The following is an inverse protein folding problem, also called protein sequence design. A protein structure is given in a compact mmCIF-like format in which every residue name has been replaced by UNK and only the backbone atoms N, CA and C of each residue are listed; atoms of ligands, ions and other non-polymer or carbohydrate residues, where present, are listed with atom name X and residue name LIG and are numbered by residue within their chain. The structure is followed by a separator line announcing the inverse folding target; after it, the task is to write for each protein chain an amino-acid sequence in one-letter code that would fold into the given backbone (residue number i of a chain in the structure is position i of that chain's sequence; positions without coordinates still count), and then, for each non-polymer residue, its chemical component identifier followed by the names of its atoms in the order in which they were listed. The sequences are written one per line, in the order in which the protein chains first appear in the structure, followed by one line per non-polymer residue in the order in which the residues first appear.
data_IF_724820272963
#
_entry.id   IF_724820272963
#
_cell.length_a   1.000
_cell.length_b   1.000
_cell.length_c   1.000
_cell.angle_alpha   90.00
_cell.angle_beta   90.00
_cell.angle_gamma   90.00
#
_symmetry.space_group_name_H-M   'P 1'
#
loop_
_entity.id
_entity.type
_entity.pdbx_description
1 polymer ?
#
# COMPACT_ATOMS: atom_id res chain seq x y z
N UNK A 1 -41.78 23.84 -11.69
CA UNK A 1 -40.44 23.52 -10.35
C UNK A 1 -40.05 21.98 -10.17
N UNK A 2 -38.87 21.91 -11.22
CA UNK A 2 -38.17 20.83 -11.28
C UNK A 2 -37.24 20.27 -10.23
N UNK A 3 -37.85 19.65 -9.53
CA UNK A 3 -37.02 18.59 -7.75
C UNK A 3 -36.25 17.44 -8.94
N UNK A 4 -34.90 17.79 -9.12
CA UNK A 4 -34.17 17.11 -9.63
C UNK A 4 -33.47 16.78 -8.37
N UNK A 5 -33.86 15.27 -8.00
CA UNK A 5 -33.52 14.56 -7.27
C UNK A 5 -32.16 13.81 -7.77
N UNK A 6 -30.94 14.64 -6.92
CA UNK A 6 -29.58 13.89 -7.02
C UNK A 6 -29.66 12.77 -5.93
N UNK A 7 -29.73 11.60 -7.05
CA UNK A 7 -29.63 10.57 -6.92
C UNK A 7 -28.09 10.71 -5.90
N UNK A 8 -27.67 10.71 -4.89
CA UNK A 8 -26.30 10.98 -4.12
C UNK A 8 -25.52 9.33 -5.37
N UNK A 9 -24.91 9.78 -6.22
CA UNK A 9 -23.86 9.02 -7.17
C UNK A 9 -23.02 8.82 -5.72
N UNK A 10 -23.03 7.40 -5.54
CA UNK A 10 -22.45 6.51 -4.41
C UNK A 10 -21.32 5.94 -4.39
N UNK A 11 -20.50 7.34 -5.06
CA UNK A 11 -19.32 6.73 -5.31
C UNK A 11 -18.06 6.54 -4.64
N UNK A 12 -17.54 5.31 -4.81
CA UNK A 12 -16.30 4.65 -3.96
C UNK A 12 -15.75 5.72 -3.31
N UNK A 13 -14.82 5.74 -2.19
CA UNK A 13 -14.48 6.43 -1.08
C UNK A 13 -13.29 6.95 -1.67
N UNK A 14 -12.81 6.07 -2.32
CA UNK A 14 -11.33 5.95 -3.02
C UNK A 14 -11.43 6.55 -4.44
N UNK A 15 -12.24 7.12 -4.98
CA UNK A 15 -12.65 7.74 -6.37
C UNK A 15 -12.12 8.99 -6.36
N UNK A 16 -10.93 9.69 -7.54
CA UNK A 16 -10.95 11.20 -7.35
C UNK A 16 -11.87 12.36 -7.56
N UNK A 17 -13.15 11.25 -7.96
CA UNK A 17 -14.06 11.99 -9.01
C UNK A 17 -15.14 12.43 -7.49
N UNK A 18 -14.95 11.39 -6.64
CA UNK A 18 -15.76 11.77 -5.13
C UNK A 18 -15.56 13.10 -4.71
N UNK A 19 -16.24 13.91 -4.47
CA UNK A 19 -16.36 15.14 -3.85
C UNK A 19 -15.61 15.92 -2.97
N UNK A 20 -16.02 14.74 -1.86
CA UNK A 20 -15.42 14.76 -0.75
C UNK A 20 -13.61 14.54 -0.21
N UNK A 21 -13.16 14.13 -1.50
CA UNK A 21 -12.16 14.38 -1.96
C UNK A 21 -11.06 15.36 -2.15
N UNK A 22 -11.63 16.28 -3.08
CA UNK A 22 -11.88 17.27 -3.18
C UNK A 22 -11.36 18.40 -2.31
N UNK A 23 -9.76 18.88 -2.13
CA UNK A 23 -9.50 19.93 -0.92
C UNK A 23 -9.42 21.10 -2.10
N UNK A 24 -9.77 22.27 -1.20
CA UNK A 24 -10.07 23.46 -2.37
C UNK A 24 -9.80 23.30 -3.89
N UNK A 25 -10.01 22.60 -4.51
CA UNK A 25 -10.20 22.90 -5.85
C UNK A 25 -9.18 21.54 -6.47
N UNK A 26 -8.07 20.94 -5.51
CA UNK A 26 -7.35 20.40 -5.81
C UNK A 26 -7.13 18.83 -5.87
N UNK A 27 -6.83 18.01 -6.75
CA UNK A 27 -7.47 16.68 -6.67
C UNK A 27 -5.78 16.10 -6.58
N UNK A 28 -5.56 15.35 -5.40
CA UNK A 28 -4.49 14.50 -5.44
C UNK A 28 -4.56 13.03 -5.32
N UNK A 29 -3.77 12.40 -5.51
CA UNK A 29 -3.72 10.95 -5.82
C UNK A 29 -2.90 10.35 -4.37
N UNK A 30 -2.56 11.21 -3.59
CA UNK A 30 -2.54 10.72 -2.30
C UNK A 30 -2.99 11.74 -1.60
N UNK A 31 -3.29 11.39 -0.46
CA UNK A 31 -4.17 12.83 0.56
C UNK A 31 -3.31 11.76 2.35
N UNK A 32 -2.96 12.69 2.44
CA UNK A 32 -2.65 12.94 3.94
C UNK A 32 -3.09 12.46 5.27
N UNK A 33 -3.80 11.43 5.60
CA UNK A 33 -5.01 11.50 6.69
C UNK A 33 -4.24 12.00 8.14
N UNK A 34 -5.42 12.72 8.45
CA UNK A 34 -5.02 13.38 10.33
C UNK A 34 -5.01 12.09 10.97
N UNK A 35 -3.79 12.25 11.88
CA UNK A 35 -4.17 11.24 13.32
C UNK A 35 -5.28 10.79 13.81
N UNK A 36 -6.26 12.12 14.12
CA UNK A 36 -7.75 11.67 14.49
C UNK A 36 -8.40 11.10 13.83
N UNK A 37 -8.48 10.63 12.83
CA UNK A 37 -9.41 9.73 11.53
C UNK A 37 -9.42 8.73 11.71
N UNK A 38 -10.50 7.90 11.85
CA UNK A 38 -11.22 6.97 11.67
C UNK A 38 -10.10 6.42 10.94
N UNK A 39 -10.15 6.22 9.71
CA UNK A 39 -9.21 4.97 8.55
C UNK A 39 -7.73 5.14 9.00
N UNK A 40 -7.00 6.54 10.12
CA UNK A 40 -5.43 6.56 10.29
C UNK A 40 -5.40 5.39 11.24
N UNK A 41 -6.56 5.56 12.12
CA UNK A 41 -6.80 4.17 13.63
C UNK A 41 -6.68 2.87 12.89
N UNK A 42 -7.48 2.75 12.08
CA UNK A 42 -7.77 1.15 11.79
C UNK A 42 -6.44 1.33 10.90
N UNK A 43 -6.07 1.47 9.88
CA UNK A 43 -5.17 1.45 9.25
C UNK A 43 -3.24 1.28 10.56
N UNK A 44 -3.38 1.91 11.49
CA UNK A 44 -2.23 2.07 12.31
C UNK A 44 -2.45 0.93 13.29
N UNK A 45 -4.07 0.04 13.80
CA UNK A 45 -4.30 -0.76 14.41
C UNK A 45 -4.01 -2.63 13.21
N UNK A 46 -4.47 -2.55 11.97
CA UNK A 46 -3.65 -3.17 11.02
C UNK A 46 -2.44 -3.38 11.14
N UNK A 47 -1.49 -2.64 11.12
CA UNK A 47 -0.38 -2.38 11.02
C UNK A 47 0.45 -2.74 11.88
N UNK A 48 -0.10 -2.64 13.37
CA UNK A 48 0.59 -2.69 14.86
C UNK A 48 0.16 -4.35 14.99
N UNK A 49 -1.17 -5.27 14.65
CA UNK A 49 -1.49 -6.00 14.77
C UNK A 49 -0.65 -6.70 14.05
N UNK A 50 -0.62 -6.66 12.48
CA UNK A 50 -0.09 -7.28 11.59
C UNK A 50 1.50 -7.64 11.68
N UNK A 51 2.74 -6.96 12.74
CA UNK A 51 4.17 -6.74 12.81
C UNK A 51 4.24 -7.85 14.21
N UNK A 52 4.43 -9.22 13.47
CA UNK A 52 4.32 -10.52 14.04
C UNK A 52 5.38 -11.63 14.61
N UNK A 53 6.55 -10.58 13.50
CA UNK A 53 7.69 -10.91 13.67
C UNK A 53 8.42 -10.04 14.74
N UNK A 54 9.03 -12.01 15.59
CA UNK A 54 9.24 -11.51 17.34
C UNK A 54 11.01 -10.84 16.82
N UNK A 55 11.47 -11.43 16.35
CA UNK A 55 12.92 -10.47 16.42
C UNK A 55 12.82 -9.11 15.21
N UNK A 56 11.67 -8.48 14.94
CA UNK A 56 11.65 -7.43 14.21
C UNK A 56 11.16 -6.60 15.57
N UNK A 57 11.88 -5.30 15.75
CA UNK A 57 11.46 -4.06 16.54
C UNK A 57 10.78 -3.57 15.39
N UNK A 58 9.17 -3.26 16.27
CA UNK A 58 8.25 -2.62 15.68
C UNK A 58 8.41 -1.19 15.75
N UNK A 59 8.11 -0.59 14.08
CA UNK A 59 8.85 0.96 13.53
C UNK A 59 7.42 1.43 14.42
N UNK A 60 7.54 3.09 14.35
CA UNK A 60 6.84 3.74 14.58
C UNK A 60 6.09 4.53 13.12
N UNK A 61 4.99 4.12 12.92
CA UNK A 61 4.19 5.24 11.84
C UNK A 61 4.34 6.84 11.97
N UNK A 62 5.16 6.95 10.86
CA UNK A 62 5.09 8.69 10.59
C UNK A 62 4.33 9.00 10.07
N UNK A 63 3.70 8.99 9.09
CA UNK A 63 1.77 9.25 8.52
C UNK A 63 1.53 7.76 7.48
N UNK A 64 0.33 8.38 7.49
CA UNK A 64 -0.80 7.46 6.18
C UNK A 64 -1.39 8.50 5.30
N UNK A 65 -0.95 7.66 3.90
CA UNK A 65 -1.66 8.83 2.81
C UNK A 65 -2.98 7.54 2.35
N UNK A 66 -4.27 8.65 2.27
CA UNK A 66 -5.12 7.42 1.42
C UNK A 66 -4.75 7.61 -0.12
N UNK A 67 -5.10 7.02 -1.20
CA UNK A 67 -4.49 6.71 -2.03
C UNK A 67 -6.20 6.82 -3.04
N UNK A 68 -6.15 7.77 -3.88
CA UNK A 68 -7.14 7.63 -4.70
C UNK A 68 -7.23 7.53 -6.11
N UNK A 69 -8.08 7.57 -6.63
CA UNK A 69 -7.99 6.40 -8.10
C UNK A 69 -8.96 7.28 -9.55
N UNK A 70 -8.42 7.64 -10.36
CA UNK A 70 -9.85 8.18 -11.39
C UNK A 70 -10.59 6.48 -11.70
N UNK A 71 -11.54 6.89 -11.38
CA UNK A 71 -13.13 6.08 -11.58
C UNK A 71 -12.51 4.78 -12.88
N UNK A 72 -12.05 5.36 -13.60
CA UNK A 72 -11.54 4.80 -15.42
C UNK A 72 -10.54 3.32 -14.56
N UNK A 73 -9.71 3.59 -13.42
CA UNK A 73 -8.70 2.69 -12.45
C UNK A 73 -9.58 1.43 -12.06
N UNK A 74 -10.57 1.99 -11.33
CA UNK A 74 -11.32 1.61 -10.21
C UNK A 74 -12.19 0.88 -10.70
N UNK A 75 -12.76 1.04 -11.56
CA UNK A 75 -14.31 0.66 -11.70
C UNK A 75 -14.06 -0.76 -12.21
N UNK A 76 -13.01 -1.41 -12.72
CA UNK A 76 -12.77 -2.76 -13.14
C UNK A 76 -12.86 -3.74 -11.46
N UNK A 77 -12.22 -3.09 -10.67
CA UNK A 77 -12.02 -3.86 -9.60
C UNK A 77 -13.72 -3.70 -8.49
N UNK A 78 -14.29 -2.66 -8.82
CA UNK A 78 -15.79 -2.78 -8.54
C UNK A 78 -16.58 -3.48 -8.82
N UNK A 79 -16.44 -3.93 -10.40
CA UNK A 79 -17.14 -4.94 -11.23
C UNK A 79 -16.84 -6.15 -10.05
N UNK A 80 -15.70 -6.51 -10.63
CA UNK A 80 -14.57 -7.62 -9.97
C UNK A 80 -15.60 -8.00 -8.50
N UNK A 81 -15.39 -6.97 -7.96
CA UNK A 81 -16.32 -7.65 -6.18
C UNK A 81 -17.51 -7.05 -6.27
N UNK A 82 -18.14 -6.99 -7.24
CA UNK A 82 -19.39 -6.99 -7.43
C UNK A 82 -19.99 -8.74 -8.03
N UNK A 83 -19.19 -9.14 -8.61
CA UNK A 83 -19.03 -10.33 -9.21
C UNK A 83 -18.71 -11.31 -8.56
N UNK A 84 -17.65 -11.67 -7.43
CA UNK A 84 -17.45 -12.50 -6.20
C UNK A 84 -18.55 -11.85 -5.36
N UNK A 85 -18.85 -11.00 -4.59
CA UNK A 85 -20.26 -10.86 -3.77
C UNK A 85 -21.56 -11.87 -4.57
N UNK A 86 -21.53 -11.77 -5.69
CA UNK A 86 -22.76 -12.51 -6.48
C UNK A 86 -22.89 -14.32 -5.84
N UNK A 87 -21.41 -14.73 -5.26
CA UNK A 87 -21.27 -16.34 -5.31
C UNK A 87 -20.81 -16.10 -4.00
N UNK A 88 -20.15 -15.38 -2.96
CA UNK A 88 -19.55 -15.53 -1.56
C UNK A 88 -20.59 -15.02 -0.70
N UNK A 89 -20.23 -16.00 0.59
CA UNK A 89 -21.31 -15.62 1.13
C UNK A 89 -20.32 -15.30 2.73
N UNK A 90 -20.02 -13.62 2.68
CA UNK A 90 -19.09 -13.47 3.25
C UNK A 90 -20.03 -12.59 4.49
N UNK A 91 -19.46 -12.18 5.31
CA UNK A 91 -20.20 -11.18 6.64
C UNK A 91 -20.32 -9.90 6.22
N UNK A 92 -19.11 -9.43 5.03
CA UNK A 92 -19.16 -8.22 4.53
C UNK A 92 -19.92 -8.16 2.99
N UNK A 93 -20.74 -7.27 2.97
CA UNK A 93 -21.14 -7.06 1.96
C UNK A 93 -20.60 -7.12 0.38
N UNK A 94 -19.06 -7.14 0.19
CA UNK A 94 -18.27 -6.77 -0.53
C UNK A 94 -16.81 -8.02 -0.78
N UNK A 95 -17.93 -9.10 -1.11
CA UNK A 95 -16.87 -9.99 -1.45
C UNK A 95 -15.94 -10.46 -0.86
N UNK A 96 -15.57 -10.30 0.28
CA UNK A 96 -14.92 -10.79 1.53
C UNK A 96 -13.67 -10.06 0.83
N UNK A 97 -13.91 -8.59 0.94
CA UNK A 97 -12.77 -7.59 0.91
C UNK A 97 -11.70 -7.51 2.25
N UNK A 98 -10.93 -7.42 2.56
CA UNK A 98 -9.69 -7.36 3.00
C UNK A 98 -8.59 -6.08 2.96
N UNK A 99 -8.43 -5.73 3.89
CA UNK A 99 -7.17 -4.72 4.17
C UNK A 99 -5.79 -5.55 3.85
N UNK A 100 -4.81 -5.80 2.78
CA UNK A 100 -3.63 -6.56 3.13
C UNK A 100 -2.62 -6.07 2.68
N UNK A 101 -1.27 -6.13 2.81
CA UNK A 101 0.21 -5.64 3.10
C UNK A 101 0.78 -6.13 1.69
N UNK A 102 1.03 -4.96 1.34
CA UNK A 102 2.22 -5.61 0.14
C UNK A 102 3.27 -4.52 0.15
N UNK A 103 4.85 -5.11 0.15
CA UNK A 103 5.89 -4.52 0.35
C UNK A 103 6.35 -4.24 -1.37
N UNK A 104 6.92 -3.40 -1.93
CA UNK A 104 8.00 -3.16 -2.65
C UNK A 104 9.17 -2.44 -2.65
N UNK A 105 9.89 -2.08 -3.87
CA UNK A 105 10.94 -0.96 -4.07
C UNK A 105 10.10 0.21 -4.29
N UNK A 106 10.57 1.59 -3.43
CA UNK A 106 10.64 2.30 -3.43
C UNK A 106 12.24 3.28 -4.34
N UNK A 107 12.28 3.87 -5.17
CA UNK A 107 13.29 4.39 -6.15
C UNK A 107 13.14 6.36 -5.86
N UNK A 108 12.48 6.78 -4.90
CA UNK A 108 12.00 8.31 -4.51
C UNK A 108 11.57 8.55 -3.06
N UNK A 109 11.46 9.92 -2.92
CA UNK A 109 11.53 10.06 -1.51
C UNK A 109 9.81 10.29 -1.38
N UNK A 110 8.64 9.55 -1.73
CA UNK A 110 7.52 9.48 -1.93
C UNK A 110 6.87 9.05 -0.35
N UNK A 111 6.13 9.81 0.52
CA UNK A 111 6.03 10.17 1.35
C UNK A 111 7.08 10.28 2.61
N UNK A 112 7.95 10.84 2.48
CA UNK A 112 8.73 11.63 3.29
C UNK A 112 8.75 12.35 4.43
N UNK A 113 7.88 13.23 3.47
CA UNK A 113 7.60 14.44 4.48
C UNK A 113 5.79 14.18 3.94
N UNK A 114 4.98 14.73 4.48
CA UNK A 114 3.58 15.28 4.02
C UNK A 114 3.23 15.58 2.68
N UNK A 115 4.19 16.34 2.06
CA UNK A 115 4.41 17.03 1.26
C UNK A 115 5.16 16.57 -0.19
N UNK A 116 5.66 15.30 -0.08
CA UNK A 116 6.18 14.19 -1.04
C UNK A 116 5.09 13.19 -1.84
N UNK A 117 3.91 14.39 -2.23
CA UNK A 117 2.99 13.32 -2.95
C UNK A 117 2.79 12.92 -4.30
N UNK A 118 3.78 13.48 -4.36
CA UNK A 118 4.24 13.39 -6.44
C UNK A 118 4.31 12.20 -6.64
N UNK A 119 4.19 11.34 -7.67
CA UNK A 119 4.54 9.90 -8.05
C UNK A 119 5.73 9.84 -8.96
N UNK A 120 6.44 9.38 -9.05
CA UNK A 120 8.30 9.57 -9.86
C UNK A 120 7.52 8.71 -11.49
N UNK A 121 8.72 9.02 -12.47
CA UNK A 121 8.18 8.31 -13.21
C UNK A 121 9.14 7.37 -13.48
N UNK A 122 10.04 6.96 -12.58
CA UNK A 122 11.00 6.02 -12.77
C UNK A 122 10.84 4.47 -12.74
N UNK A 123 11.66 3.95 -13.70
CA UNK A 123 11.06 2.59 -14.19
C UNK A 123 10.94 1.60 -12.66
N UNK A 124 12.21 1.60 -11.70
CA UNK A 124 12.46 0.94 -10.80
C UNK A 124 12.17 1.14 -9.69
N UNK A 125 10.88 2.72 -9.75
CA UNK A 125 10.37 2.65 -8.48
C UNK A 125 8.73 1.75 -8.43
N UNK A 126 8.67 0.40 -8.59
CA UNK A 126 7.56 -0.38 -8.33
C UNK A 126 6.46 0.32 -7.73
N UNK A 127 7.09 1.08 -6.70
CA UNK A 127 5.67 1.68 -5.68
C UNK A 127 4.80 2.88 -6.27
N UNK A 128 5.64 3.51 -7.05
CA UNK A 128 5.29 4.83 -8.07
C UNK A 128 4.50 3.95 -9.28
N UNK A 129 4.76 3.14 -9.86
CA UNK A 129 4.35 1.82 -10.87
C UNK A 129 3.34 1.99 -10.22
N UNK A 130 3.12 1.13 -9.61
CA UNK A 130 1.78 0.31 -8.85
C UNK A 130 0.54 1.73 -8.57
N UNK A 131 1.44 2.51 -7.99
CA UNK A 131 0.24 3.68 -7.68
C UNK A 131 -0.45 4.35 -8.77
N UNK A 132 0.05 4.34 -10.00
CA UNK A 132 0.17 4.61 -11.38
C UNK A 132 -0.86 3.96 -11.74
N UNK A 133 -0.67 2.57 -12.18
CA UNK A 133 -1.35 1.78 -12.90
C UNK A 133 -1.83 0.33 -12.00
N UNK A 134 -2.53 0.68 -10.63
CA UNK A 134 -2.55 -0.87 -10.44
C UNK A 134 -1.49 -1.70 -10.43
N UNK A 135 -2.01 -3.09 -9.67
CA UNK A 135 -0.85 -4.34 -9.70
C UNK A 135 -1.01 -5.03 -11.47
N UNK A 136 -0.08 -5.59 -11.91
CA UNK A 136 -0.06 -6.19 -12.99
C UNK A 136 0.65 -7.43 -12.53
N UNK A 137 -0.19 -8.32 -12.88
CA UNK A 137 0.49 -10.31 -12.78
C UNK A 137 1.64 -10.53 -13.71
N UNK A 138 1.50 -9.50 -14.84
CA UNK A 138 2.94 -9.65 -15.67
C UNK A 138 4.12 -9.68 -15.04
N UNK A 139 4.23 -8.55 -13.82
CA UNK A 139 5.19 -8.27 -13.04
C UNK A 139 5.38 -9.07 -12.54
N UNK A 140 4.59 -10.02 -11.69
CA UNK A 140 4.87 -11.02 -10.58
C UNK A 140 6.24 -12.01 -11.22
N UNK A 141 7.18 -12.10 -10.05
CA UNK A 141 8.38 -12.72 -10.59
C UNK A 141 10.10 -11.62 -10.57
N UNK A 142 9.55 -10.34 -11.09
CA UNK A 142 10.69 -9.18 -11.82
C UNK A 142 11.56 -9.24 -10.47
N UNK A 143 11.02 -9.27 -9.13
CA UNK A 143 11.72 -8.86 -7.56
C UNK A 143 12.72 -9.69 -6.97
N UNK A 144 11.67 -11.00 -7.40
CA UNK A 144 12.01 -12.21 -6.82
C UNK A 144 11.39 -13.18 -7.74
N UNK A 145 12.80 -14.31 -7.88
CA UNK A 145 12.48 -15.30 -8.96
C UNK A 145 11.01 -16.14 -8.20
N UNK A 146 11.78 -16.48 -6.75
CA UNK A 146 10.86 -17.66 -6.61
C UNK A 146 9.43 -17.33 -6.12
N UNK A 147 8.10 -17.94 -6.32
CA UNK A 147 6.78 -17.90 -6.37
C UNK A 147 6.31 -19.09 -5.73
N UNK A 148 5.96 -18.67 -4.41
CA UNK A 148 5.45 -19.77 -3.13
C UNK A 148 3.90 -20.88 -4.21
N UNK A 149 3.09 -19.82 -4.33
CA UNK A 149 1.89 -20.25 -5.20
C UNK A 149 1.78 -19.74 -6.96
N UNK A 150 2.80 -19.89 -7.29
CA UNK A 150 2.53 -19.39 -8.94
C UNK A 150 2.55 -18.08 -9.10
N UNK A 151 2.19 -17.55 -10.15
CA UNK A 151 2.42 -16.25 -11.11
C UNK A 151 1.04 -15.62 -10.31
N UNK A 152 0.87 -14.76 -9.71
CA UNK A 152 -0.25 -13.86 -8.85
C UNK A 152 -0.03 -12.75 -8.25
N UNK A 153 -0.60 -11.95 -7.59
CA UNK A 153 -0.45 -10.75 -7.07
C UNK A 153 -0.59 -11.34 -5.18
N UNK A 154 0.91 -11.01 -4.44
CA UNK A 154 1.11 -11.28 -3.49
C UNK A 154 0.95 -10.78 -2.43
N UNK A 155 -0.06 -10.75 -1.34
CA UNK A 155 -0.57 -9.67 -0.19
C UNK A 155 -0.45 -10.45 1.01
N UNK A 156 0.09 -9.64 2.04
CA UNK A 156 -0.11 -10.95 3.50
C UNK A 156 -0.96 -9.85 4.98
N UNK A 157 -1.52 -10.85 5.70
CA UNK A 157 -2.05 -9.53 6.79
C UNK A 157 -1.12 -9.46 7.94
N UNK A 158 0.42 -10.08 7.49
CA UNK A 158 1.45 -10.15 8.15
C UNK A 158 2.04 -8.73 8.03
N UNK A 159 2.07 -7.59 8.46
CA UNK A 159 2.84 -6.02 8.00
C UNK A 159 4.45 -6.34 8.13
N UNK A 160 4.50 -7.23 9.25
CA UNK A 160 6.15 -7.61 9.03
C UNK A 160 6.80 -8.51 8.02
N UNK A 161 5.96 -8.96 7.49
CA UNK A 161 6.52 -9.98 6.53
C UNK A 161 6.48 -9.74 5.20
N UNK A 162 5.24 -8.26 4.62
CA UNK A 162 5.14 -7.66 3.55
C UNK A 162 6.49 -6.62 3.88
N UNK A 163 7.15 -5.86 5.01
CA UNK A 163 8.27 -5.61 5.18
C UNK A 163 9.37 -6.05 4.77
N UNK A 164 9.61 -7.44 4.67
CA UNK A 164 10.46 -8.00 4.11
C UNK A 164 11.02 -7.61 2.48
N UNK A 165 9.94 -7.60 1.78
CA UNK A 165 9.61 -6.89 0.73
C UNK A 165 9.80 -5.43 0.33
N UNK A 166 9.92 -4.87 1.56
CA UNK A 166 10.23 -3.23 1.29
C UNK A 166 12.00 -2.68 1.34
N UNK A 167 11.83 -2.13 0.09
CA UNK A 167 13.05 -1.55 0.01
C UNK A 167 13.39 -0.13 -1.05
N UNK A 168 14.00 0.48 0.05
CA UNK A 168 14.75 2.01 -0.60
C UNK A 168 15.70 1.43 -1.53
N UNK A 169 15.57 2.28 -3.23
CA UNK A 169 16.36 2.02 -4.19
C UNK A 169 17.01 3.18 -3.95
N UNK A 170 16.22 4.78 -3.27
CA UNK A 170 17.05 6.28 -2.88
C UNK A 170 17.70 5.92 -1.72
N UNK A 171 18.97 6.47 -2.26
CA UNK A 171 19.69 7.19 -0.63
C UNK A 171 19.36 7.99 0.21
N UNK A 172 18.96 8.27 -0.29
CA UNK A 172 17.56 9.74 0.56
C UNK A 172 16.92 9.46 1.43
N UNK A 173 16.57 8.49 1.01
CA UNK A 173 15.18 7.58 1.44
C UNK A 173 15.26 6.98 2.93
N UNK A 174 14.58 7.17 4.03
CA UNK A 174 15.41 7.09 5.32
C UNK A 174 13.89 6.48 6.08
N UNK A 175 12.66 6.76 5.41
CA UNK A 175 11.43 6.34 6.04
C UNK A 175 11.34 4.86 5.01
N UNK A 176 10.33 3.86 5.44
CA UNK A 176 10.26 2.63 5.48
C UNK A 176 8.24 2.84 4.58
N UNK A 177 8.43 2.11 3.40
CA UNK A 177 6.73 1.94 3.10
C UNK A 177 6.56 1.13 2.49
N UNK A 178 4.98 0.65 3.12
CA UNK A 178 3.86 -0.83 2.79
C UNK A 178 2.88 0.15 2.29
N UNK A 179 2.23 -0.41 1.20
CA UNK A 179 1.10 -0.39 0.84
C UNK A 179 0.20 -1.49 1.10
N UNK A 180 -1.30 -0.89 1.67
CA UNK A 180 -2.29 -1.29 2.30
C UNK A 180 -3.32 -1.45 0.89
N UNK A 181 -3.52 -2.43 0.63
CA UNK A 181 -4.71 -2.74 -0.53
C UNK A 181 -5.57 -3.38 0.19
N UNK A 182 -6.98 -3.34 -0.96
CA UNK A 182 -8.25 -3.63 -0.71
C UNK A 182 -8.21 -4.67 -1.52
N UNK A 183 -8.04 -6.48 -1.00
CA UNK A 183 -8.46 -7.25 -1.80
C UNK A 183 -9.77 -7.98 -1.67
N UNK A 184 -9.64 -8.29 -2.69
CA UNK A 184 -11.48 -9.12 -3.14
C UNK A 184 -10.67 -10.48 -3.06
N UNK A 185 -10.97 -10.95 -1.73
CA UNK A 185 -10.39 -12.17 -0.90
C UNK A 185 -11.34 -12.90 -1.51
N UNK A 186 -12.57 -13.17 -1.96
CA UNK A 186 -13.38 -14.11 -2.52
C UNK A 186 -13.61 -15.43 -1.63
N UNK A 187 -13.75 -16.59 -1.89
CA UNK A 187 -13.37 -17.75 -1.42
C UNK A 187 -12.13 -18.21 -1.56
N UNK A 188 -11.63 -18.28 -0.74
CA UNK A 188 -9.96 -18.61 -0.35
C UNK A 188 -9.76 -20.21 -0.59
N UNK A 189 -9.19 -20.70 -1.47
CA UNK A 189 -8.37 -21.82 -1.45
C UNK A 189 -7.10 -22.13 -0.70
N UNK A 190 -7.55 -22.90 0.48
CA UNK A 190 -6.34 -22.71 1.75
C UNK A 190 -5.18 -23.54 1.22
N UNK A 191 -3.81 -23.70 1.77
CA UNK A 191 -2.74 -24.02 0.82
C UNK A 191 -1.27 -23.97 2.57
N UNK A 192 -1.37 -25.56 2.30
CA UNK A 192 0.16 -26.01 3.31
C UNK A 192 1.34 -25.64 2.61
N UNK A 193 0.97 -26.43 1.19
CA UNK A 193 2.45 -26.63 0.56
C UNK A 193 2.55 -25.89 -0.94
N UNK A 194 3.47 -25.23 -1.34
CA UNK A 194 4.46 -24.82 -2.15
C UNK A 194 3.20 -25.12 -3.78
N UNK A 195 3.01 -24.61 -4.62
CA UNK A 195 2.69 -24.35 -5.77
C UNK A 195 3.24 -23.46 -6.63
N UNK A 196 4.23 -24.04 -6.93
CA UNK A 196 4.96 -22.53 -7.92
C UNK A 196 4.30 -22.56 -9.36
N UNK A 197 3.88 -23.51 -9.84
CA UNK A 197 3.44 -23.35 -10.98
C UNK A 197 2.05 -22.91 -11.40
N UNK A 198 0.92 -22.70 -9.81
CA UNK A 198 -0.65 -22.31 -10.14
C UNK A 198 -0.15 -20.90 -10.60
N UNK A 199 -1.02 -20.40 -11.84
CA UNK A 199 -1.82 -19.52 -12.78
C UNK A 199 -2.67 -18.81 -12.21
N UNK A 200 -3.72 -19.79 -11.39
CA UNK A 200 -4.85 -19.60 -11.44
C UNK A 200 -5.68 -20.47 -10.02
N UNK A 201 -6.52 -19.86 -9.35
CA UNK A 201 -7.13 -20.84 -7.68
C UNK A 201 -7.45 -22.10 -8.86
N UNK A 202 -7.77 -23.34 -8.03
CA UNK A 202 -8.98 -24.08 -8.67
C UNK A 202 -10.62 -23.75 -8.54
N UNK A 203 -11.21 -24.41 -9.19
CA UNK A 203 -12.42 -24.16 -9.76
C UNK A 203 -13.51 -23.54 -8.84
N UNK A 204 -13.57 -22.63 -8.34
CA UNK A 204 -14.89 -22.34 -7.39
C UNK A 204 -14.30 -21.64 -6.23
N UNK A 205 -13.44 -21.15 -6.43
CA UNK A 205 -12.01 -20.64 -5.52
C UNK A 205 -11.51 -19.06 -6.36
N UNK A 206 -11.59 -18.20 -5.58
CA UNK A 206 -11.17 -16.19 -6.18
C UNK A 206 -9.86 -16.54 -5.73
N UNK A 207 -9.24 -16.59 -4.93
CA UNK A 207 -7.54 -16.75 -4.54
C UNK A 207 -7.12 -18.08 -3.68
N UNK A 208 -5.76 -18.19 -3.31
CA UNK A 208 -5.02 -18.80 -2.77
C UNK A 208 -5.06 -18.18 -1.43
N UNK A 209 -5.05 -19.03 -0.09
CA UNK A 209 -3.94 -18.33 1.31
C UNK A 209 -3.18 -20.00 1.55
N UNK A 210 -2.19 -19.07 1.47
CA UNK A 210 -1.00 -20.07 2.29
C UNK A 210 -0.92 -20.09 3.78
N UNK A 211 -1.47 -20.83 4.64
CA UNK A 211 -1.51 -21.37 6.02
C UNK A 211 -0.62 -21.64 6.96
N UNK A 212 -0.25 -21.31 7.60
CA UNK A 212 0.69 -21.42 8.53
C UNK A 212 1.22 -23.30 9.04
N UNK A 213 2.44 -23.56 8.66
CA UNK A 213 2.89 -24.70 9.23
C UNK A 213 3.72 -25.21 8.33
N UNK A 214 3.62 -26.18 7.36
CA UNK A 214 4.57 -26.76 6.75
C UNK A 214 5.50 -25.67 6.02
N UNK A 215 5.29 -25.25 4.81
CA UNK A 215 6.12 -24.40 4.26
C UNK A 215 5.83 -22.65 4.63
N UNK A 216 5.34 -22.03 5.58
CA UNK A 216 5.10 -20.99 5.92
C UNK A 216 4.76 -20.71 7.25
N UNK A 217 6.24 -19.38 7.45
CA UNK A 217 5.96 -19.07 8.93
C UNK A 217 4.65 -17.92 9.02
N UNK A 218 4.31 -17.28 7.81
CA UNK A 218 3.32 -16.54 8.28
C UNK A 218 2.19 -16.69 6.80
N UNK A 219 0.85 -15.93 6.80
CA UNK A 219 -0.24 -16.46 5.83
C UNK A 219 0.37 -15.40 4.71
N UNK A 220 -0.32 -16.03 3.71
CA UNK A 220 -0.55 -15.07 2.21
C UNK A 220 -1.61 -15.18 1.57
N UNK A 221 -1.71 -14.21 0.94
CA UNK A 221 -3.09 -14.49 -0.32
C UNK A 221 -2.86 -13.48 -1.67
N UNK A 222 -2.95 -14.86 -2.71
CA UNK A 222 -2.80 -14.63 -3.70
C UNK A 222 -4.00 -14.48 -4.49
N UNK A 223 -3.73 -13.30 -5.01
CA UNK A 223 -5.04 -13.47 -6.29
C UNK A 223 -4.38 -13.23 -7.87
N UNK A 224 -5.16 -13.94 -9.02
CA UNK A 224 -4.99 -14.25 -9.94
C UNK A 224 -5.63 -13.59 -10.74
N UNK A 225 -6.22 -12.21 -11.16
CA UNK A 225 -6.88 -11.18 -11.85
C UNK A 225 -5.61 -9.93 -11.29
N UNK A 226 -5.82 -8.74 -12.09
CA UNK A 226 -5.02 -7.71 -11.64
C UNK A 226 -6.22 -6.85 -10.85
N UNK A 227 -8.04 -6.93 -11.26
CA UNK A 227 -8.91 -6.49 -10.74
C UNK A 227 -9.12 -6.97 -9.60
N UNK A 228 -8.77 -7.90 -8.97
CA UNK A 228 -8.85 -8.07 -7.45
C UNK A 228 -8.12 -7.59 -6.78
N UNK A 229 -6.98 -6.19 -6.98
CA UNK A 229 -6.33 -5.67 -5.90
C UNK A 229 -6.47 -4.12 -6.26
N UNK A 230 -6.94 -3.19 -5.25
CA UNK A 230 -6.86 -2.29 -5.61
C UNK A 230 -5.81 -1.04 -4.47
N UNK A 231 -4.63 -0.58 -4.29
CA UNK A 231 -4.08 0.23 -3.24
C UNK A 231 -5.00 1.10 -2.81
N UNK A 232 -5.15 1.06 -1.28
CA UNK A 232 -6.10 2.19 -0.85
C UNK A 232 -5.59 2.85 0.17
N UNK A 233 -4.42 2.84 0.81
CA UNK A 233 -3.29 3.16 1.90
C UNK A 233 -1.73 3.21 1.74
N UNK A 234 -0.88 4.00 1.62
CA UNK A 234 0.11 3.97 1.72
C UNK A 234 1.03 4.50 3.27
N UNK A 235 1.12 3.40 3.76
CA UNK A 235 2.21 3.51 5.40
C UNK A 235 3.84 4.28 5.19
N UNK A 236 3.91 4.63 5.93
CA UNK A 236 5.19 5.16 5.96
C UNK A 236 5.70 5.18 7.09
N UNK A 237 6.61 4.57 7.69
CA UNK A 237 7.15 4.31 8.92
C UNK A 237 8.64 4.03 8.74
N UNK A 238 9.03 3.60 10.17
CA UNK A 238 10.50 4.27 10.66
C UNK A 238 11.20 4.95 11.75
N UNK A 239 12.36 4.89 12.08
CA UNK A 239 12.85 5.60 13.00
C UNK A 239 12.55 7.36 12.14
N UNK A 240 12.12 8.47 12.41
CA UNK A 240 13.08 9.70 12.15
C UNK A 240 14.43 9.66 12.75
N UNK A 241 15.26 10.25 11.92
CA UNK A 241 16.38 10.70 12.72
C UNK A 241 16.13 11.75 13.76
N UNK A 242 16.34 12.15 15.13
CA UNK A 242 15.93 13.01 15.91
C UNK A 242 16.78 14.20 15.00
N UNK A 243 16.10 15.21 14.90
CA UNK A 243 16.57 16.32 14.07
C UNK A 243 18.10 16.86 14.62
N UNK A 244 19.12 16.71 13.61
CA UNK A 244 20.29 17.19 14.66
C UNK A 244 19.58 19.13 14.11
N UNK A 245 19.98 19.63 15.91
CA UNK A 245 19.95 21.20 15.66
C UNK A 245 20.37 21.43 14.29
N UNK A 246 19.32 22.03 14.09
CA UNK A 246 19.81 23.05 12.64
C UNK A 246 20.96 23.91 13.52
N UNK A 247 22.33 24.26 12.65
CA UNK A 247 23.14 25.01 13.35
C UNK A 247 22.69 26.13 13.87
N UNK A 248 22.77 27.11 14.90
CA UNK A 248 22.02 28.30 14.65
C UNK A 248 22.96 29.36 13.72
N UNK A 249 22.22 30.28 13.63
CA UNK A 249 22.58 31.29 12.70
C UNK A 249 24.28 31.78 13.75
N UNK A 250 24.53 32.06 14.58
CA UNK A 250 25.41 31.93 15.31
C UNK A 250 26.63 31.03 15.26
N UNK A 251 26.63 29.75 14.80
CA UNK A 251 27.85 29.06 14.39
C UNK A 251 28.30 29.00 13.24
N UNK A 252 26.78 29.25 11.92
CA UNK A 252 27.29 29.38 10.45
C UNK A 252 28.39 31.12 10.83
N UNK A 253 27.87 31.94 11.65
CA UNK A 253 29.08 33.08 11.55
C UNK A 253 29.91 33.30 12.32
N UNK A 254 30.51 32.13 13.30
CA UNK A 254 31.89 32.01 13.67
C UNK A 254 32.60 31.02 12.98
N UNK A 255 31.97 30.56 11.94
CA UNK A 255 32.93 29.70 11.00
C UNK A 255 33.57 30.50 9.87
N UNK A 256 32.61 31.58 9.53
CA UNK A 256 33.07 32.46 8.58
C UNK A 256 34.26 33.15 9.08
N UNK A 257 34.19 33.60 10.11
CA UNK A 257 35.34 34.95 10.50
C UNK A 257 36.41 33.84 11.09
N UNK A 258 36.55 32.85 11.19
CA UNK A 258 37.97 31.92 11.38
C UNK A 258 38.49 31.72 10.39
N UNK A 259 38.42 32.16 9.58
CA UNK A 259 39.68 31.52 7.77
C UNK A 259 41.06 32.84 8.24
N UNK A 260 41.99 32.32 8.28
CA UNK A 260 43.71 32.52 8.55
C UNK A 260 43.25 33.39 7.07
N UNK A 261 43.80 34.68 6.58
CA UNK A 261 44.12 34.93 5.60
C UNK A 261 45.92 34.60 5.86
N UNK A 262 46.05 33.65 4.32
CA UNK A 262 47.77 33.26 4.14
C UNK A 262 48.33 34.46 4.02
N UNK A 263 48.93 35.10 4.47
CA UNK A 263 50.42 35.88 4.12
C UNK A 263 51.34 34.83 3.16
#
# INVERSE_FOLDING_TARGET
MSTSSFESLNLDEFSLENPVNCSAGRRSRLVCLSRDSAHFAEVEDLFNKGWRHGKKVRPHIQGIFKILWPDSNLEPYLQYRKQVQAHVRARNEAGNEKLLFHGTNRACLLGETSRNILLCGLKECYLCSILRSSFDIKKCGTKNAFKRFGHGIYTSACSSKADDYSCNLSQDARLRTLLVNRVVVGRPYRRYRNAPNLVKPPDGFDSITGEIGWDLNYEETVCYTNDAVRPAYLVVYGHKPKNSPKPSFKTLMSTIFKTPLVS
#
